data_IF_835074960935
#
_entry.id   IF_835074960935
#
_cell.length_a   1.000
_cell.length_b   1.000
_cell.length_c   1.000
_cell.angle_alpha   90.00
_cell.angle_beta   90.00
_cell.angle_gamma   90.00
#
_symmetry.space_group_name_H-M   'P 1'
#
loop_
_entity.id
_entity.type
_entity.pdbx_description
1 polymer ?
#
# COMPACT_ATOMS: atom_id res chain seq x y z
N UNK A 1 -3.82 4.47 -0.55
CA UNK A 1 -2.64 4.55 0.79
C UNK A 1 -1.79 4.83 -0.12
N UNK A 2 -0.86 4.48 -1.19
CA UNK A 2 0.55 4.53 -1.42
C UNK A 2 0.58 5.87 -2.38
N UNK A 3 -0.37 6.29 -2.84
CA UNK A 3 -0.78 7.78 -3.77
C UNK A 3 -1.04 9.05 -2.78
N UNK A 4 -1.45 8.54 -1.46
CA UNK A 4 -1.48 9.53 -0.12
C UNK A 4 -0.45 9.61 0.22
N UNK A 5 0.11 8.41 0.58
CA UNK A 5 1.49 8.49 1.24
C UNK A 5 2.92 9.27 0.38
N UNK A 6 2.59 9.06 -0.85
CA UNK A 6 3.65 9.81 -1.42
C UNK A 6 3.21 10.89 -2.68
N UNK A 7 2.35 11.32 -2.14
CA UNK A 7 1.80 12.43 -3.00
C UNK A 7 1.85 12.94 -4.36
N UNK A 8 1.86 11.10 -5.04
CA UNK A 8 2.07 11.01 -6.50
C UNK A 8 1.44 10.04 -7.27
N UNK A 9 0.70 9.82 -8.51
CA UNK A 9 0.50 8.36 -8.50
C UNK A 9 1.11 7.53 -8.98
N UNK A 10 0.30 6.18 -8.63
CA UNK A 10 1.16 5.03 -9.06
C UNK A 10 1.50 4.61 -9.83
N UNK A 11 2.74 4.93 -10.13
CA UNK A 11 3.80 4.57 -11.58
C UNK A 11 3.62 3.72 -12.16
N UNK A 12 2.62 3.46 -12.46
CA UNK A 12 1.68 2.35 -13.87
C UNK A 12 2.75 2.78 -15.40
N UNK A 13 4.14 2.69 -15.36
CA UNK A 13 4.19 2.48 -16.83
C UNK A 13 3.85 1.48 -17.67
N UNK A 14 2.69 1.52 -18.59
CA UNK A 14 2.97 0.20 -19.33
C UNK A 14 3.99 0.70 -20.73
N UNK A 15 5.10 -0.34 -20.20
CA UNK A 15 5.90 0.11 -20.75
C UNK A 15 6.35 -0.20 -22.24
N UNK A 16 5.13 -0.63 -23.06
CA UNK A 16 4.88 -0.91 -24.30
C UNK A 16 3.54 -0.57 -24.83
N UNK A 17 3.38 -0.20 -26.69
CA UNK A 17 1.87 -0.19 -27.19
C UNK A 17 0.90 -1.51 -26.74
N UNK A 18 1.98 -2.86 -26.06
CA UNK A 18 1.90 -3.71 -26.66
C UNK A 18 1.66 -4.50 -25.41
N UNK A 19 1.72 -3.92 -24.51
CA UNK A 19 1.62 -4.68 -22.37
C UNK A 19 -0.15 -4.53 -22.53
N UNK A 20 -1.17 -5.53 -23.01
CA UNK A 20 -2.12 -5.60 -22.80
C UNK A 20 -2.31 -5.57 -21.66
N UNK A 21 -3.54 -5.48 -21.72
CA UNK A 21 -3.96 -5.31 -19.78
C UNK A 21 -4.27 -6.69 -19.33
N UNK A 22 -4.35 -7.66 -20.11
CA UNK A 22 -4.13 -9.18 -19.46
C UNK A 22 -2.38 -9.79 -18.91
N UNK A 23 -1.60 -9.10 -19.33
CA UNK A 23 -0.42 -8.75 -19.06
C UNK A 23 -0.05 -8.47 -17.83
N UNK A 24 -0.70 -7.21 -17.54
CA UNK A 24 -0.78 -6.42 -16.26
C UNK A 24 -1.49 -7.30 -15.23
N UNK A 25 -2.34 -7.56 -15.50
CA UNK A 25 -3.22 -8.67 -14.67
C UNK A 25 -2.49 -9.36 -14.25
N UNK A 26 -2.13 -10.40 -15.27
CA UNK A 26 -0.64 -11.65 -14.56
C UNK A 26 -0.06 -11.27 -13.91
N UNK A 27 0.97 -10.02 -13.90
CA UNK A 27 1.66 -9.77 -13.03
C UNK A 27 1.36 -9.32 -11.64
N UNK A 28 0.42 -8.60 -11.30
CA UNK A 28 -0.28 -8.02 -10.42
C UNK A 28 -0.84 -9.94 -9.49
N UNK A 29 -0.96 -10.64 -9.72
CA UNK A 29 -1.27 -12.03 -9.68
C UNK A 29 0.18 -12.73 -8.80
N UNK A 30 1.08 -12.28 -9.66
CA UNK A 30 2.33 -12.72 -9.55
C UNK A 30 3.02 -11.97 -8.37
N UNK A 31 2.41 -11.16 -7.94
CA UNK A 31 2.98 -10.36 -6.70
C UNK A 31 3.52 -8.72 -7.51
N UNK A 32 3.61 -8.18 -8.57
CA UNK A 32 3.78 -7.03 -8.80
C UNK A 32 3.11 -5.94 -7.44
N UNK A 33 3.84 -5.17 -7.17
CA UNK A 33 3.08 -4.26 -6.08
C UNK A 33 4.34 -2.94 -6.45
N UNK A 34 3.90 -1.69 -6.18
CA UNK A 34 4.72 -0.82 -6.15
C UNK A 34 5.74 -0.15 -4.92
N UNK A 35 6.48 -0.47 -5.61
CA UNK A 35 7.57 -0.19 -4.32
C UNK A 35 7.27 1.00 -3.06
N UNK A 36 7.53 0.16 -1.94
CA UNK A 36 7.60 0.80 -0.78
C UNK A 36 8.85 1.33 -0.14
N UNK A 37 9.38 3.20 -0.12
CA UNK A 37 10.31 3.29 0.64
C UNK A 37 10.76 3.13 1.66
N UNK A 38 12.12 3.07 1.93
CA UNK A 38 12.93 2.13 3.32
C UNK A 38 12.26 3.47 4.24
N UNK A 39 12.72 4.59 4.35
CA UNK A 39 11.74 5.50 5.08
C UNK A 39 10.41 5.78 5.31
N UNK A 40 9.40 4.77 4.59
CA UNK A 40 7.97 5.01 4.97
C UNK A 40 8.17 4.18 6.64
N UNK A 41 7.07 4.99 7.75
CA UNK A 41 6.84 4.35 8.42
C UNK A 41 6.16 2.92 8.38
N UNK A 42 6.67 2.00 9.63
CA UNK A 42 6.39 0.80 9.39
C UNK A 42 5.23 0.48 9.49
N UNK A 43 4.84 0.82 10.20
CA UNK A 43 3.14 0.77 10.75
C UNK A 43 2.65 0.66 9.47
N UNK A 44 2.70 2.37 8.66
CA UNK A 44 1.80 2.28 7.20
C UNK A 44 2.44 1.07 6.44
N UNK A 45 3.69 0.83 6.13
CA UNK A 45 4.10 -0.18 4.97
C UNK A 45 3.40 -1.51 5.54
N UNK A 46 3.31 -1.93 6.63
CA UNK A 46 2.89 -3.11 6.87
C UNK A 46 1.23 -3.27 6.54
N UNK A 47 0.65 -2.21 6.78
CA UNK A 47 -0.97 -2.01 6.55
C UNK A 47 -1.02 -2.16 4.75
N UNK A 48 -0.27 -1.24 4.20
CA UNK A 48 -0.22 -0.95 2.77
C UNK A 48 0.08 -3.00 2.88
N UNK A 49 0.90 -3.17 2.79
CA UNK A 49 1.34 -4.66 2.42
C UNK A 49 0.17 -5.85 2.74
N UNK A 50 -0.34 -5.92 3.59
CA UNK A 50 -1.86 -6.89 4.53
C UNK A 50 -2.57 -6.68 3.16
N UNK A 51 -2.81 -5.40 2.79
CA UNK A 51 -4.53 -5.27 2.15
C UNK A 51 -3.98 -5.28 0.62
N UNK A 52 -3.31 -5.37 0.18
CA UNK A 52 -2.15 -6.21 -0.88
C UNK A 52 -1.99 -7.88 -1.16
N UNK A 53 -1.84 -8.19 -0.06
CA UNK A 53 -2.00 -9.82 0.19
C UNK A 53 -2.45 -10.31 -1.26
N UNK A 54 -1.47 -11.35 -1.88
CA UNK A 54 -2.01 -12.53 -2.80
C UNK A 54 -3.53 -13.37 -2.23
N UNK A 55 -3.06 -13.68 -0.74
CA UNK A 55 -3.98 -14.64 -0.09
C UNK A 55 -5.21 -13.47 0.24
N UNK A 56 -6.43 -13.43 -0.53
CA UNK A 56 -7.20 -12.45 -0.06
C UNK A 56 -8.35 -12.55 1.24
N UNK A 57 -7.52 -13.85 2.26
CA UNK A 57 -8.13 -14.16 3.41
C UNK A 57 -7.33 -13.30 4.49
N UNK A 58 -5.72 -12.97 4.41
CA UNK A 58 -4.96 -11.98 4.97
C UNK A 58 -5.04 -10.48 4.72
N UNK A 59 -5.85 -10.42 3.93
CA UNK A 59 -6.37 -8.72 3.40
C UNK A 59 -7.52 -8.08 4.37
N UNK A 60 -7.36 -6.93 5.23
CA UNK A 60 -8.09 -6.49 6.42
C UNK A 60 -9.87 -6.00 5.50
N UNK A 61 -10.65 -6.30 6.46
CA UNK A 61 -11.67 -5.84 6.10
C UNK A 61 -11.94 -3.58 5.77
N UNK A 62 -12.71 -3.19 5.53
CA UNK A 62 -12.80 -1.59 5.29
C UNK A 62 -12.87 -1.57 6.95
N UNK A 63 -13.73 -2.37 7.71
CA UNK A 63 -13.77 -1.91 9.15
C UNK A 63 -12.70 -2.20 9.83
N UNK A 64 -11.36 -3.23 9.72
CA UNK A 64 -10.32 -3.31 10.51
C UNK A 64 -9.25 -1.95 10.35
N UNK A 65 -9.27 -1.53 8.86
CA UNK A 65 -8.68 -0.69 8.15
C UNK A 65 -8.80 0.74 8.84
N UNK A 66 -10.45 0.60 9.02
CA UNK A 66 -11.09 2.32 10.20
C UNK A 66 -10.20 1.57 11.56
N UNK A 67 -10.57 1.26 12.09
CA UNK A 67 -10.16 0.51 13.39
C UNK A 67 -8.52 1.04 13.77
N UNK A 68 -7.76 0.30 12.64
CA UNK A 68 -6.30 0.56 13.13
C UNK A 68 -6.08 2.25 12.73
N UNK A 69 -6.63 2.65 11.68
CA UNK A 69 -6.57 4.27 11.83
C UNK A 69 -6.73 5.10 12.75
N UNK A 70 -8.08 4.66 13.16
CA UNK A 70 -8.54 4.95 14.96
C UNK A 70 -7.27 4.95 16.19
N UNK A 71 -7.11 3.99 16.07
CA UNK A 71 -6.03 3.78 16.98
C UNK A 71 -5.17 5.01 16.96
N UNK A 72 -4.49 4.46 15.88
CA UNK A 72 -3.29 5.71 15.29
C UNK A 72 -3.85 7.32 15.80
N UNK A 73 -5.07 7.78 15.30
CA UNK A 73 -5.29 8.91 15.78
C UNK A 73 -4.95 9.18 17.33
N UNK A 74 -5.15 8.45 18.56
CA UNK A 74 -4.63 8.53 19.87
C UNK A 74 -3.15 7.65 20.24
N UNK A 75 -2.11 8.04 19.27
CA UNK A 75 -1.10 7.10 19.42
C UNK A 75 0.42 8.56 18.89
N UNK A 76 0.22 9.31 19.96
CA UNK A 76 1.51 10.17 19.48
C UNK A 76 2.90 9.64 18.67
N UNK A 77 3.11 8.17 19.78
CA UNK A 77 4.37 7.92 19.20
C UNK A 77 4.01 7.57 17.50
N UNK A 78 2.75 6.92 16.99
CA UNK A 78 2.63 6.39 15.84
C UNK A 78 2.83 7.99 14.77
N UNK A 79 1.59 8.94 15.48
CA UNK A 79 1.78 9.87 14.60
C UNK A 79 3.08 10.79 14.53
N UNK A 80 4.46 10.62 15.33
CA UNK A 80 5.23 11.15 15.30
C UNK A 80 5.77 10.18 14.07
N UNK A 81 6.15 8.96 14.42
CA UNK A 81 6.59 7.87 12.82
C UNK A 81 5.79 8.60 11.35
N UNK A 82 4.62 8.79 11.12
CA UNK A 82 4.09 9.16 10.30
C UNK A 82 4.34 10.80 9.94
N UNK A 83 5.10 11.41 10.60
CA UNK A 83 5.38 12.32 10.41
C UNK A 83 6.66 12.82 9.61
N UNK A 84 7.41 12.13 10.78
CA UNK A 84 8.97 12.08 10.01
C UNK A 84 8.94 10.98 8.59
N UNK A 85 8.45 10.61 8.15
CA UNK A 85 8.47 9.54 6.77
C UNK A 85 7.94 9.70 5.66
#
# INVERSE_FOLDING_TARGET
MWEILYGKPVPFELNSRFQSKLQFQIQVCNGLRPHIYENTAKCFADLIKQCWSTDPKERPTATEICDVFAEWQYSESILFELAES
#
